data_IF_022273076368
#
_entry.id   IF_022273076368
#
_cell.length_a   1.000
_cell.length_b   1.000
_cell.length_c   1.000
_cell.angle_alpha   90.00
_cell.angle_beta   90.00
_cell.angle_gamma   90.00
#
_symmetry.space_group_name_H-M   'P 1'
#
loop_
_entity.id
_entity.type
_entity.pdbx_description
1 polymer ?
#
# COMPACT_ATOMS: atom_id res chain seq x y z
N UNK A 1 75.18 31.07 40.88
CA UNK A 1 74.53 30.08 40.16
C UNK A 1 72.83 30.08 40.40
N UNK A 2 72.35 30.26 39.25
CA UNK A 2 70.36 30.26 39.04
C UNK A 2 70.73 29.50 37.84
N UNK A 3 69.97 28.36 38.12
CA UNK A 3 69.28 27.51 37.24
C UNK A 3 67.82 28.32 36.91
N UNK A 4 67.90 28.62 35.57
CA UNK A 4 66.32 28.80 34.73
C UNK A 4 65.95 27.65 33.62
N UNK A 5 64.86 26.60 34.69
CA UNK A 5 64.21 26.20 33.93
C UNK A 5 62.91 26.51 33.09
N UNK A 6 63.28 26.84 31.89
CA UNK A 6 62.33 26.62 30.54
C UNK A 6 61.06 25.66 30.47
N UNK A 7 59.81 25.76 31.13
CA UNK A 7 58.95 24.83 30.49
C UNK A 7 58.41 24.95 29.56
N UNK A 8 58.33 23.92 28.44
CA UNK A 8 57.81 24.35 27.13
C UNK A 8 56.20 24.29 27.22
N UNK A 9 55.57 25.03 27.09
CA UNK A 9 54.30 24.59 27.15
C UNK A 9 53.89 24.14 25.32
N UNK A 10 53.49 22.45 25.28
CA UNK A 10 52.86 22.20 24.15
C UNK A 10 51.61 22.42 24.09
N UNK A 11 51.15 23.52 23.04
CA UNK A 11 49.66 23.80 22.35
C UNK A 11 49.08 22.85 21.52
N UNK A 12 48.23 21.80 22.07
CA UNK A 12 47.79 20.94 21.20
C UNK A 12 46.54 21.70 20.50
N UNK A 13 46.72 22.01 19.12
CA UNK A 13 45.45 23.00 18.04
C UNK A 13 45.21 21.30 17.46
N UNK A 14 43.90 21.26 18.29
CA UNK A 14 42.84 20.61 18.37
C UNK A 14 41.79 21.05 16.72
N UNK A 15 42.65 20.32 15.92
CA UNK A 15 41.92 20.71 14.22
C UNK A 15 40.40 20.21 14.19
N UNK A 16 39.51 21.09 14.89
CA UNK A 16 38.22 20.84 14.28
C UNK A 16 38.26 20.45 12.95
N UNK A 17 38.09 19.31 12.23
CA UNK A 17 37.66 18.98 11.19
C UNK A 17 36.13 19.68 10.97
N UNK A 18 35.94 20.29 9.79
CA UNK A 18 34.72 20.37 9.68
C UNK A 18 33.91 19.28 9.34
N UNK A 19 32.31 19.26 10.40
CA UNK A 19 31.54 18.40 9.95
C UNK A 19 31.00 18.30 8.73
N UNK A 20 31.36 17.68 7.24
CA UNK A 20 30.66 17.84 5.99
C UNK A 20 29.28 17.00 6.40
N UNK A 21 27.85 18.03 6.63
CA UNK A 21 26.74 17.27 6.69
C UNK A 21 26.57 16.36 5.09
N UNK A 22 26.28 15.27 5.54
CA UNK A 22 25.78 14.43 4.53
C UNK A 22 24.92 14.86 3.36
N UNK A 23 25.49 14.76 2.10
CA UNK A 23 24.08 15.08 1.38
C UNK A 23 22.92 14.14 1.60
N UNK A 24 22.03 14.90 0.94
CA UNK A 24 20.44 14.55 1.36
C UNK A 24 20.61 13.16 0.12
N UNK A 25 19.74 12.05 0.05
CA UNK A 25 19.31 11.29 -0.03
C UNK A 25 17.69 11.31 -0.63
N UNK A 26 18.36 11.46 -2.41
CA UNK A 26 16.73 11.50 -3.34
C UNK A 26 16.04 10.41 -3.55
N UNK A 27 15.02 10.29 -3.12
CA UNK A 27 14.12 9.03 -3.24
C UNK A 27 12.62 9.80 -3.93
N UNK A 28 12.55 9.80 -5.13
CA UNK A 28 11.76 9.75 -6.36
C UNK A 28 10.48 8.95 -6.29
N UNK A 29 9.09 9.82 -5.73
CA UNK A 29 7.85 9.51 -5.55
C UNK A 29 6.85 9.55 -6.61
N UNK A 30 5.92 8.95 -6.84
CA UNK A 30 5.42 8.64 -8.29
C UNK A 30 4.08 8.25 -7.69
N UNK A 31 2.95 9.36 -7.77
CA UNK A 31 1.60 9.54 -6.60
C UNK A 31 0.62 9.75 -7.99
N UNK A 32 -1.33 9.24 -8.20
CA UNK A 32 -1.95 9.96 -8.28
C UNK A 32 -2.29 11.43 -7.70
N UNK A 33 -1.86 12.34 -7.49
CA UNK A 33 -2.05 13.55 -7.40
C UNK A 33 -3.12 14.17 -7.58
N UNK A 34 -3.52 14.44 -8.34
CA UNK A 34 -4.98 15.00 -9.35
C UNK A 34 -5.71 13.73 -10.41
N UNK A 35 -6.81 14.18 -10.42
CA UNK A 35 -7.69 13.42 -10.62
C UNK A 35 -8.14 12.60 -10.15
N UNK A 36 -9.08 11.48 -10.61
CA UNK A 36 -10.12 10.74 -9.60
C UNK A 36 -9.66 9.96 -8.63
N UNK A 37 -8.35 9.65 -8.48
CA UNK A 37 -7.76 9.41 -7.18
C UNK A 37 -6.78 10.03 -6.10
N UNK A 38 -7.20 11.15 -6.56
CA UNK A 38 -6.16 12.24 -5.78
C UNK A 38 -6.31 11.95 -4.56
N UNK A 39 -7.76 11.63 -3.82
CA UNK A 39 -7.61 11.86 -2.23
C UNK A 39 -6.74 10.11 -2.00
N UNK A 40 -6.68 9.12 -2.95
CA UNK A 40 -6.18 8.43 -1.80
C UNK A 40 -4.57 8.58 -2.28
N UNK A 41 -3.93 9.03 -3.46
CA UNK A 41 -2.46 9.75 -4.24
C UNK A 41 -2.25 10.79 -2.82
N UNK A 42 -3.27 11.77 -2.13
CA UNK A 42 -2.79 12.55 -1.01
C UNK A 42 -2.47 11.57 -0.14
N UNK A 43 -3.21 11.22 0.42
CA UNK A 43 -3.31 9.92 1.68
C UNK A 43 -1.96 8.82 1.79
N UNK A 44 -1.80 8.40 0.51
CA UNK A 44 -0.59 8.05 0.47
C UNK A 44 0.57 8.89 0.66
N UNK A 45 0.87 9.89 0.04
CA UNK A 45 2.03 11.19 0.47
C UNK A 45 2.22 11.81 1.66
N UNK A 46 0.68 12.26 2.22
CA UNK A 46 1.10 12.00 3.62
C UNK A 46 1.76 11.29 4.70
N UNK A 47 1.30 9.87 4.52
CA UNK A 47 1.98 8.69 4.74
C UNK A 47 3.36 8.46 4.79
N UNK A 48 3.74 9.11 3.25
CA UNK A 48 4.84 8.64 2.91
C UNK A 48 6.48 10.22 3.71
N UNK A 49 5.48 11.43 3.33
CA UNK A 49 5.83 12.50 4.07
C UNK A 49 6.40 12.29 5.45
N UNK A 50 5.17 11.73 6.44
CA UNK A 50 5.12 10.87 8.31
C UNK A 50 6.65 10.08 8.30
N UNK A 51 6.83 9.00 7.48
CA UNK A 51 7.70 8.08 7.23
C UNK A 51 8.93 8.58 7.19
N UNK A 52 9.15 9.52 6.18
CA UNK A 52 10.17 10.05 5.89
C UNK A 52 10.88 11.29 7.46
N UNK A 53 9.88 12.32 7.99
CA UNK A 53 10.36 12.79 9.22
C UNK A 53 10.20 11.77 10.44
N UNK A 54 9.61 10.19 10.41
CA UNK A 54 9.98 9.76 11.23
C UNK A 54 11.87 9.22 10.91
N UNK A 55 11.99 8.95 9.85
CA UNK A 55 13.36 8.59 9.55
C UNK A 55 14.88 9.67 9.68
N UNK A 56 14.46 10.83 8.94
CA UNK A 56 14.91 11.70 9.79
C UNK A 56 15.17 12.04 10.88
N UNK A 57 13.86 12.03 11.69
CA UNK A 57 13.84 12.72 13.44
C UNK A 57 14.65 11.66 14.19
N UNK A 58 14.59 11.63 15.59
CA UNK A 58 14.46 10.15 16.62
C UNK A 58 13.28 10.72 17.03
N UNK A 59 12.77 9.10 16.75
CA UNK A 59 11.35 9.23 17.44
C UNK A 59 12.07 7.69 18.63
N UNK A 60 12.59 7.44 19.28
CA UNK A 60 12.92 6.74 20.55
C UNK A 60 11.59 6.00 20.91
N UNK A 61 10.76 6.28 20.97
CA UNK A 61 9.15 5.59 21.30
C UNK A 61 8.83 4.58 20.32
N UNK A 62 9.49 4.67 19.21
CA UNK A 62 8.84 3.62 18.01
C UNK A 62 9.90 2.93 18.31
N UNK A 63 10.36 2.01 19.08
CA UNK A 63 11.73 0.64 19.79
C UNK A 63 11.23 -0.38 18.73
N UNK A 64 12.26 -0.59 17.83
CA UNK A 64 12.54 -1.72 16.70
C UNK A 64 12.02 -1.62 15.57
N UNK A 65 11.70 -0.81 15.32
CA UNK A 65 11.37 -0.02 14.22
C UNK A 65 12.29 0.10 13.63
N UNK A 66 12.67 -0.24 12.24
CA UNK A 66 14.15 0.67 11.61
C UNK A 66 14.10 1.77 11.36
N UNK A 67 15.25 2.31 11.61
CA UNK A 67 15.68 3.72 11.53
C UNK A 67 14.94 4.87 12.07
N UNK A 68 14.00 4.64 13.79
CA UNK A 68 13.01 4.93 13.99
C UNK A 68 13.74 6.20 15.30
N UNK A 69 14.38 5.40 15.98
CA UNK A 69 15.39 5.59 17.20
C UNK A 69 16.40 6.47 16.70
N UNK A 70 16.98 6.62 15.63
CA UNK A 70 17.80 7.61 15.59
C UNK A 70 17.72 8.60 14.09
N UNK A 71 18.48 9.46 14.15
CA UNK A 71 18.09 10.89 13.19
C UNK A 71 19.15 10.52 11.68
N UNK A 72 18.27 10.19 10.79
CA UNK A 72 18.68 10.56 9.65
C UNK A 72 19.27 8.53 9.20
N UNK A 73 19.92 8.45 8.56
CA UNK A 73 20.67 7.24 7.73
C UNK A 73 21.82 6.61 8.74
N UNK A 74 21.99 6.15 9.62
CA UNK A 74 23.60 6.07 10.40
C UNK A 74 25.08 5.43 9.44
N UNK A 75 24.38 4.92 8.40
CA UNK A 75 25.94 4.32 7.68
C UNK A 75 25.95 5.09 6.45
N UNK A 76 24.96 6.22 6.23
CA UNK A 76 25.57 7.46 5.27
C UNK A 76 25.72 8.28 6.36
N UNK A 77 26.46 8.50 7.56
CA UNK A 77 27.02 9.82 8.49
C UNK A 77 25.46 10.83 8.69
N UNK A 78 24.40 10.21 8.80
CA UNK A 78 23.34 10.47 9.26
C UNK A 78 22.80 11.40 8.26
N UNK A 79 22.84 11.02 6.88
CA UNK A 79 22.38 11.95 5.89
C UNK A 79 20.37 11.68 5.78
N UNK A 80 20.05 12.92 5.52
CA UNK A 80 18.38 13.36 5.51
C UNK A 80 17.89 11.99 4.00
N UNK A 81 16.50 12.05 4.26
CA UNK A 81 15.80 11.42 2.94
C UNK A 81 15.07 12.91 2.26
N UNK A 82 15.68 13.31 0.99
CA UNK A 82 14.76 13.62 0.24
C UNK A 82 13.84 13.58 -0.17
N UNK A 83 12.41 13.40 -0.07
CA UNK A 83 11.36 13.58 -1.21
C UNK A 83 10.94 14.38 -2.54
N UNK A 84 11.41 13.81 -3.75
CA UNK A 84 11.12 14.36 -4.59
C UNK A 84 10.12 13.69 -4.81
N UNK A 85 8.79 14.07 -5.48
CA UNK A 85 7.02 13.83 -5.95
C UNK A 85 7.05 14.46 -6.99
N UNK A 86 5.85 13.58 -7.89
CA UNK A 86 5.85 13.63 -8.85
C UNK A 86 4.16 13.03 -9.29
N UNK A 87 3.10 13.74 -10.12
CA UNK A 87 1.91 13.66 -10.27
C UNK A 87 1.73 12.57 -11.70
N UNK A 88 1.47 11.56 -11.30
CA UNK A 88 1.11 10.57 -12.53
C UNK A 88 -0.43 10.96 -13.29
N UNK A 89 -1.23 11.30 -12.43
CA UNK A 89 -3.00 11.79 -13.06
C UNK A 89 -3.15 10.39 -13.77
N UNK A 90 -2.90 9.13 -12.73
CA UNK A 90 -3.64 8.25 -13.06
C UNK A 90 -3.28 7.56 -14.64
N UNK A 91 -2.12 8.24 -15.43
CA UNK A 91 -2.01 7.89 -16.37
C UNK A 91 -0.76 7.72 -17.18
N UNK A 92 -0.69 6.56 -17.58
CA UNK A 92 0.26 5.71 -17.83
C UNK A 92 1.36 6.56 -18.57
N UNK A 93 1.56 6.83 -19.54
CA UNK A 93 2.40 7.87 -20.50
C UNK A 93 2.87 9.20 -19.32
N UNK A 94 2.33 9.96 -18.64
CA UNK A 94 1.88 10.56 -17.72
C UNK A 94 3.80 9.84 -16.52
N UNK A 95 3.26 8.88 -16.19
CA UNK A 95 3.78 8.37 -15.33
C UNK A 95 5.16 7.87 -15.72
N UNK A 96 5.64 7.29 -16.85
CA UNK A 96 6.60 7.09 -17.54
C UNK A 96 7.59 7.92 -17.52
N UNK A 97 6.60 9.16 -18.50
CA UNK A 97 7.81 10.72 -18.17
C UNK A 97 8.29 11.19 -17.05
N UNK A 98 7.78 10.91 -15.81
CA UNK A 98 7.31 11.34 -14.46
C UNK A 98 8.98 10.63 -14.18
N UNK A 99 8.74 9.63 -14.32
CA UNK A 99 10.06 8.41 -13.99
C UNK A 99 10.94 8.41 -14.35
N UNK A 100 11.04 8.53 -15.49
CA UNK A 100 12.33 9.14 -16.28
C UNK A 100 12.77 10.56 -16.06
N UNK A 101 12.06 11.31 -15.51
CA UNK A 101 12.53 12.72 -15.19
C UNK A 101 13.16 12.70 -13.97
N UNK A 102 12.36 12.06 -12.84
CA UNK A 102 12.96 11.98 -11.33
C UNK A 102 14.32 11.16 -11.49
N UNK A 103 14.32 10.34 -12.61
CA UNK A 103 15.81 9.44 -12.60
C UNK A 103 16.80 10.49 -12.99
N UNK A 104 16.69 10.79 -14.19
CA UNK A 104 17.90 11.63 -15.72
C UNK A 104 17.75 12.78 -15.21
N UNK A 105 16.88 13.85 -14.44
CA UNK A 105 17.50 15.43 -14.30
C UNK A 105 17.03 15.64 -12.84
N UNK A 106 16.11 14.87 -11.85
CA UNK A 106 16.16 15.14 -10.57
C UNK A 106 17.40 14.18 -9.99
N UNK A 107 18.14 13.29 -10.18
CA UNK A 107 19.13 12.24 -9.83
C UNK A 107 18.69 11.41 -8.39
N UNK A 108 17.57 10.77 -8.70
CA UNK A 108 16.93 10.19 -7.36
C UNK A 108 17.59 8.72 -7.40
N UNK A 109 18.07 8.59 -6.31
CA UNK A 109 18.97 6.89 -6.23
C UNK A 109 17.91 5.38 -6.19
N UNK A 110 16.34 6.09 -5.87
CA UNK A 110 15.67 4.86 -5.92
C UNK A 110 14.40 5.41 -6.19
N UNK A 111 13.12 4.61 -6.46
CA UNK A 111 11.77 5.15 -6.57
C UNK A 111 10.94 4.45 -5.67
N UNK A 112 9.90 5.18 -5.42
CA UNK A 112 8.54 4.45 -4.98
C UNK A 112 7.35 4.69 -5.51
N UNK A 113 6.38 4.15 -5.96
CA UNK A 113 5.36 3.87 -6.67
C UNK A 113 4.96 2.91 -7.04
N UNK A 114 3.74 2.41 -7.86
CA UNK A 114 2.47 3.41 -8.34
C UNK A 114 0.99 3.30 -7.57
N UNK A 115 0.21 3.67 -7.75
CA UNK A 115 -1.01 3.41 -7.04
C UNK A 115 -1.55 2.38 -8.21
N UNK A 116 -1.89 3.29 -9.33
CA UNK A 116 -2.44 2.30 -10.45
C UNK A 116 -1.55 1.66 -11.32
N UNK A 117 -1.55 0.12 -11.33
CA UNK A 117 -1.17 -1.06 -11.87
C UNK A 117 -0.72 -0.52 -13.50
N UNK A 118 -1.52 0.13 -14.36
CA UNK A 118 -1.14 0.27 -15.34
C UNK A 118 -0.36 1.73 -15.55
N UNK A 119 0.07 2.10 -14.60
CA UNK A 119 1.33 3.27 -14.40
C UNK A 119 2.52 2.41 -13.61
N UNK A 120 2.27 1.76 -12.75
CA UNK A 120 3.47 0.59 -12.19
C UNK A 120 3.77 0.04 -13.02
N UNK A 121 3.26 -0.67 -14.30
CA UNK A 121 3.77 -1.13 -15.41
C UNK A 121 4.90 -0.11 -15.91
N UNK A 122 4.71 0.62 -16.64
CA UNK A 122 5.18 1.27 -17.19
C UNK A 122 6.73 1.85 -16.84
N UNK A 123 5.94 2.70 -15.52
CA UNK A 123 7.23 3.27 -14.43
C UNK A 123 8.56 2.56 -14.51
N UNK A 124 7.89 0.80 -13.68
CA UNK A 124 9.09 -0.17 -13.25
C UNK A 124 9.96 -0.85 -14.38
N UNK A 125 9.09 -0.32 -15.45
CA UNK A 125 10.17 -0.16 -17.26
C UNK A 125 11.27 0.48 -16.91
N UNK A 126 10.38 1.80 -17.10
CA UNK A 126 11.65 2.63 -16.94
C UNK A 126 12.71 2.34 -15.80
N UNK A 127 12.39 2.28 -14.87
CA UNK A 127 13.20 2.09 -13.32
C UNK A 127 14.49 0.57 -13.61
N UNK A 128 13.68 -0.41 -14.28
CA UNK A 128 14.65 -1.25 -14.42
C UNK A 128 15.76 -0.93 -16.49
N UNK A 129 15.47 -0.09 -16.92
CA UNK A 129 16.09 0.07 -18.27
C UNK A 129 17.35 0.87 -17.43
N UNK A 130 16.99 1.54 -16.67
CA UNK A 130 17.77 3.18 -15.96
C UNK A 130 18.87 2.19 -14.94
N UNK A 131 18.76 0.88 -14.57
CA UNK A 131 19.35 0.79 -13.06
C UNK A 131 18.78 1.04 -12.34
N UNK A 132 18.03 1.62 -12.20
CA UNK A 132 17.35 2.46 -10.69
C UNK A 132 15.99 1.57 -9.55
N UNK A 133 16.97 0.86 -8.68
CA UNK A 133 16.07 0.43 -7.51
C UNK A 133 14.47 1.08 -7.94
N UNK A 134 13.27 -0.04 -7.37
CA UNK A 134 11.87 0.57 -7.77
C UNK A 134 11.20 -0.30 -6.79
N UNK A 135 10.91 0.50 -5.37
CA UNK A 135 9.58 0.10 -4.77
C UNK A 135 8.42 0.04 -4.98
N UNK A 136 7.95 -1.03 -5.19
CA UNK A 136 5.92 -0.87 -5.27
C UNK A 136 5.50 -1.47 -4.29
N UNK A 137 4.28 -0.39 -3.94
CA UNK A 137 4.26 -0.37 -2.18
C UNK A 137 2.74 -1.12 -2.29
N UNK A 138 1.75 -0.25 -3.30
CA UNK A 138 0.46 -0.28 -3.48
C UNK A 138 -0.07 -1.57 -4.81
N UNK A 139 0.50 -1.28 -6.07
CA UNK A 139 -0.11 -1.47 -7.15
C UNK A 139 0.49 -3.37 -7.26
N UNK A 140 -0.92 -3.94 -7.77
CA UNK A 140 -1.18 -5.52 -6.89
C UNK A 140 -0.88 -6.17 -8.30
N UNK A 141 -1.43 -5.68 -9.62
CA UNK A 141 -0.93 -6.74 -10.55
C UNK A 141 0.13 -7.84 -10.71
N UNK A 142 -0.27 -8.97 -11.22
CA UNK A 142 1.11 -9.77 -11.05
C UNK A 142 2.53 -9.36 -12.29
N UNK A 143 1.99 -9.08 -13.44
CA UNK A 143 3.36 -8.75 -14.19
C UNK A 143 4.05 -7.64 -13.62
N UNK A 144 3.41 -6.68 -12.67
CA UNK A 144 4.26 -6.09 -11.91
C UNK A 144 5.80 -6.52 -11.74
N UNK A 145 5.79 -7.93 -11.11
CA UNK A 145 7.45 -8.42 -10.23
C UNK A 145 7.31 -9.48 -11.27
N UNK A 146 6.00 -10.41 -12.05
CA UNK A 146 6.37 -11.36 -12.91
C UNK A 146 7.08 -11.21 -14.34
N UNK A 147 7.50 -10.13 -14.35
CA UNK A 147 8.61 -9.70 -15.69
C UNK A 147 9.65 -10.01 -15.87
N UNK A 148 10.75 -10.70 -14.69
CA UNK A 148 11.71 -11.21 -14.74
C UNK A 148 12.69 -9.87 -14.40
N UNK A 149 12.20 -8.88 -13.88
CA UNK A 149 13.25 -7.41 -13.47
C UNK A 149 13.61 -7.63 -12.50
N UNK A 150 14.93 -7.20 -12.37
CA UNK A 150 16.07 -7.47 -11.60
C UNK A 150 15.62 -6.28 -10.27
N UNK A 151 15.48 -4.80 -10.89
CA UNK A 151 15.74 -3.80 -10.10
C UNK A 151 14.17 -3.64 -9.66
N UNK A 152 13.30 -4.12 -9.44
CA UNK A 152 11.77 -4.14 -8.87
C UNK A 152 11.69 -4.74 -7.91
N UNK A 153 11.05 -4.49 -7.06
CA UNK A 153 10.02 -4.75 -5.63
C UNK A 153 9.23 -4.40 -5.50
N UNK A 154 8.38 -5.51 -4.30
CA UNK A 154 6.88 -4.85 -4.34
C UNK A 154 6.71 -5.27 -2.40
N UNK A 155 6.42 -5.16 -1.78
CA UNK A 155 6.58 -4.88 -0.36
C UNK A 155 5.14 -5.49 -0.23
N UNK A 156 4.13 -4.98 -1.19
CA UNK A 156 2.66 -5.36 -0.53
C UNK A 156 2.38 -7.12 -1.14
N UNK A 157 1.01 -7.40 -0.90
CA UNK A 157 0.31 -8.65 -1.67
C UNK A 157 -0.29 -8.45 -2.94
N UNK A 158 -0.20 -9.34 -3.62
CA UNK A 158 -0.67 -9.29 -5.38
C UNK A 158 -1.62 -9.65 -5.43
N UNK A 159 -2.43 -9.60 -6.49
CA UNK A 159 -3.81 -10.14 -6.87
C UNK A 159 -4.14 -11.43 -6.38
N UNK A 160 -3.24 -12.72 -6.59
CA UNK A 160 -3.24 -13.76 -6.45
C UNK A 160 -3.38 -13.65 -4.71
N UNK A 161 -3.12 -13.64 -3.74
CA UNK A 161 -2.80 -13.51 -2.28
C UNK A 161 -4.26 -12.98 -2.26
N UNK A 162 -5.07 -12.08 -3.01
CA UNK A 162 -5.93 -11.35 -2.72
C UNK A 162 -7.55 -12.31 -2.79
N UNK A 163 -6.86 -13.07 -4.11
CA UNK A 163 -7.92 -14.03 -4.71
C UNK A 163 -7.84 -15.11 -3.84
N UNK A 164 -6.85 -15.32 -3.08
CA UNK A 164 -6.90 -16.75 -2.37
C UNK A 164 -7.55 -16.72 -0.94
N UNK A 165 -7.40 -15.50 -0.30
CA UNK A 165 -8.20 -14.99 1.07
C UNK A 165 -9.82 -14.67 0.66
N UNK A 166 -10.47 -14.19 -0.73
CA UNK A 166 -11.58 -14.09 -0.52
C UNK A 166 -12.03 -15.41 -1.18
N UNK A 167 -11.90 -16.59 -1.62
CA UNK A 167 -12.20 -17.61 -1.45
C UNK A 167 -12.22 -18.27 -0.38
N UNK A 168 -11.00 -18.49 0.66
CA UNK A 168 -11.14 -19.49 1.48
C UNK A 168 -12.19 -18.33 2.90
N UNK A 169 -12.58 -17.33 2.60
CA UNK A 169 -13.54 -16.38 3.07
C UNK A 169 -15.00 -17.26 3.03
N UNK A 170 -15.35 -17.14 1.66
CA UNK A 170 -16.63 -17.73 1.02
C UNK A 170 -16.76 -19.09 1.81
N UNK A 171 -15.65 -19.67 1.13
CA UNK A 171 -15.61 -21.67 1.77
C UNK A 171 -15.54 -21.51 3.01
N UNK A 172 -15.44 -20.67 4.20
CA UNK A 172 -15.45 -20.50 5.59
C UNK A 172 -17.10 -20.37 6.36
N UNK A 173 -17.46 -19.05 4.98
CA UNK A 173 -18.95 -19.04 5.29
C UNK A 173 -19.75 -20.37 5.09
N UNK A 174 -19.56 -20.77 3.72
CA UNK A 174 -20.27 -22.05 3.17
C UNK A 174 -19.95 -22.78 4.53
N UNK A 175 -18.93 -23.41 4.93
CA UNK A 175 -19.04 -24.33 5.99
C UNK A 175 -19.93 -24.26 7.05
N UNK A 176 -19.75 -22.78 7.43
CA UNK A 176 -20.55 -21.91 8.58
C UNK A 176 -22.21 -21.85 8.32
N UNK A 177 -22.64 -22.88 6.99
CA UNK A 177 -23.99 -22.76 6.79
C UNK A 177 -24.37 -21.84 5.80
N UNK A 178 -23.76 -20.93 5.78
CA UNK A 178 -24.25 -19.48 4.73
C UNK A 178 -24.45 -20.12 3.12
N UNK A 179 -25.50 -19.27 2.61
CA UNK A 179 -25.69 -20.05 1.16
C UNK A 179 -24.50 -19.17 0.63
N UNK A 180 -23.78 -19.88 -0.23
CA UNK A 180 -22.23 -19.37 -1.07
C UNK A 180 -22.36 -19.74 -2.42
N UNK A 181 -23.25 -20.37 -3.55
CA UNK A 181 -23.44 -21.27 -4.51
C UNK A 181 -22.92 -20.11 -5.58
N UNK A 182 -22.90 -18.82 -5.66
CA UNK A 182 -22.92 -18.33 -6.62
C UNK A 182 -22.29 -16.79 -6.46
N UNK A 183 -21.08 -16.37 -7.24
CA UNK A 183 -20.43 -14.99 -7.11
C UNK A 183 -20.71 -14.37 -8.50
N UNK A 184 -20.40 -13.30 -8.26
CA UNK A 184 -20.15 -12.41 -9.22
C UNK A 184 -18.83 -11.68 -9.16
N UNK A 185 -17.88 -11.11 -10.06
CA UNK A 185 -17.04 -10.39 -10.32
C UNK A 185 -17.38 -8.93 -10.99
N UNK A 186 -17.26 -7.92 -10.34
CA UNK A 186 -17.87 -6.54 -11.16
C UNK A 186 -16.22 -6.35 -11.18
N UNK A 187 -15.15 -5.94 -12.42
CA UNK A 187 -14.41 -5.58 -12.24
C UNK A 187 -14.04 -3.97 -13.72
N UNK A 188 -12.95 -2.98 -13.27
CA UNK A 188 -12.91 -1.95 -14.13
C UNK A 188 -11.73 -2.99 -15.02
N UNK A 189 -11.69 -2.11 -16.17
CA UNK A 189 -10.86 -2.71 -17.57
C UNK A 189 -9.28 -2.63 -17.49
N UNK A 190 -8.80 -1.59 -16.74
CA UNK A 190 -7.48 -1.34 -16.58
C UNK A 190 -6.53 -2.69 -16.56
N UNK A 191 -5.14 -2.54 -15.83
CA UNK A 191 -4.45 -3.56 -15.83
C UNK A 191 -4.79 -4.31 -13.91
N UNK A 192 -4.74 -3.29 -13.37
CA UNK A 192 -5.44 -3.36 -12.20
C UNK A 192 -6.57 -4.49 -12.09
N UNK A 193 -7.89 -3.96 -12.92
CA UNK A 193 -9.21 -4.83 -12.55
C UNK A 193 -8.97 -6.18 -12.93
N UNK A 194 -8.61 -6.10 -14.73
CA UNK A 194 -8.35 -7.34 -14.78
C UNK A 194 -7.39 -8.64 -14.45
N UNK A 195 -6.06 -7.86 -14.16
CA UNK A 195 -5.72 -9.04 -13.56
C UNK A 195 -6.08 -9.47 -11.66
N UNK A 196 -6.75 -9.02 -11.14
CA UNK A 196 -7.49 -9.11 -9.88
C UNK A 196 -8.62 -10.37 -10.33
N UNK A 197 -9.09 -9.73 -11.28
CA UNK A 197 -10.60 -10.74 -11.88
C UNK A 197 -9.94 -12.20 -12.16
N UNK A 198 -9.07 -11.82 -13.08
CA UNK A 198 -8.08 -13.22 -13.63
C UNK A 198 -8.11 -14.39 -12.77
N UNK A 199 -7.18 -13.69 -11.52
CA UNK A 199 -6.65 -13.85 -9.85
C UNK A 199 -8.26 -14.82 -9.28
N UNK A 200 -9.20 -13.98 -9.35
CA UNK A 200 -10.58 -14.49 -8.67
C UNK A 200 -10.99 -15.58 -9.87
N UNK A 201 -10.97 -15.30 -10.60
CA UNK A 201 -11.53 -16.46 -11.61
C UNK A 201 -10.91 -18.09 -11.27
N UNK A 202 -9.33 -17.89 -11.46
CA UNK A 202 -8.74 -18.88 -10.94
C UNK A 202 -8.57 -19.30 -9.50
N UNK A 203 -8.63 -18.71 -8.45
CA UNK A 203 -8.72 -19.54 -7.24
C UNK A 203 -9.99 -20.00 -7.02
N UNK A 204 -11.02 -18.93 -7.50
CA UNK A 204 -12.49 -19.51 -7.45
C UNK A 204 -12.63 -20.92 -8.09
N UNK A 205 -12.51 -20.89 -9.08
CA UNK A 205 -11.97 -22.93 -9.99
C UNK A 205 -11.42 -23.80 -8.83
N UNK A 206 -10.82 -23.31 -8.30
CA UNK A 206 -9.56 -24.27 -7.85
C UNK A 206 -10.44 -24.63 -6.17
N UNK A 207 -11.06 -23.30 -5.63
CA UNK A 207 -11.24 -23.54 -4.58
C UNK A 207 -13.05 -23.96 -4.67
N UNK A 208 -13.16 -24.46 -6.18
CA UNK A 208 -14.85 -25.02 -6.29
C UNK A 208 -16.16 -24.09 -5.92
N UNK A 209 -16.15 -23.01 -6.45
CA UNK A 209 -16.64 -21.95 -6.06
C UNK A 209 -17.09 -21.00 -7.46
N UNK A 210 -18.34 -21.38 -8.36
CA UNK A 210 -19.27 -21.06 -9.23
C UNK A 210 -18.83 -19.33 -9.40
N UNK A 211 -18.22 -19.27 -10.47
CA UNK A 211 -18.44 -17.77 -10.74
C UNK A 211 -19.51 -17.45 -11.62
N UNK A 212 -20.97 -16.85 -11.45
CA UNK A 212 -21.58 -16.40 -12.38
C UNK A 212 -21.80 -15.69 -13.64
N UNK A 213 -20.72 -14.61 -13.14
CA UNK A 213 -20.56 -13.54 -14.04
C UNK A 213 -19.55 -12.63 -13.75
N UNK A 214 -18.60 -12.84 -14.89
CA UNK A 214 -17.53 -11.75 -14.57
C UNK A 214 -18.50 -10.26 -15.60
N UNK A 215 -18.66 -8.96 -14.79
CA UNK A 215 -18.67 -7.66 -15.44
C UNK A 215 -17.76 -6.99 -15.69
N UNK A 216 -17.35 -6.96 -16.51
CA UNK A 216 -16.07 -6.00 -16.75
C UNK A 216 -16.93 -4.12 -17.02
N UNK A 217 -16.52 -3.09 -17.05
CA UNK A 217 -16.90 -2.24 -17.51
C UNK A 217 -16.03 -0.98 -17.46
N UNK A 218 -15.81 0.25 -18.34
CA UNK A 218 -14.86 0.97 -18.31
C UNK A 218 -14.70 1.78 -16.86
N UNK A 219 -13.14 1.99 -16.79
CA UNK A 219 -12.78 2.98 -15.22
C UNK A 219 -13.20 4.10 -15.69
N UNK A 220 -13.88 4.78 -14.79
CA UNK A 220 -14.32 6.29 -14.38
C UNK A 220 -15.80 6.44 -15.25
N UNK A 221 -16.17 6.04 -16.00
CA UNK A 221 -18.08 5.70 -15.84
C UNK A 221 -18.52 6.50 -14.90
N UNK A 222 -19.28 7.00 -15.72
CA UNK A 222 -20.42 7.88 -15.29
C UNK A 222 -22.06 7.39 -15.03
N UNK A 223 -22.16 5.96 -15.70
CA UNK A 223 -23.08 5.19 -15.48
C UNK A 223 -22.89 4.13 -15.63
N UNK A 224 -23.55 3.14 -14.64
CA UNK A 224 -23.04 1.66 -14.16
C UNK A 224 -24.55 0.82 -14.34
N UNK A 225 -25.70 1.31 -14.41
CA UNK A 225 -27.21 1.08 -13.94
C UNK A 225 -27.23 -0.38 -15.14
N UNK A 226 -26.60 -0.78 -16.10
CA UNK A 226 -26.52 -1.95 -17.10
C UNK A 226 -26.10 -2.89 -16.04
N UNK A 227 -24.61 -2.73 -15.52
CA UNK A 227 -24.20 -3.34 -14.72
C UNK A 227 -24.94 -4.03 -13.31
N UNK A 228 -25.55 -2.84 -12.92
CA UNK A 228 -26.21 -3.12 -11.64
C UNK A 228 -27.41 -4.08 -12.13
N UNK A 229 -28.34 -3.41 -13.25
CA UNK A 229 -29.49 -4.34 -13.24
C UNK A 229 -29.20 -6.47 -13.96
N UNK A 230 -27.60 -6.42 -14.71
CA UNK A 230 -27.00 -7.82 -14.70
C UNK A 230 -26.79 -8.36 -13.53
N UNK A 231 -26.31 -7.79 -12.50
CA UNK A 231 -26.37 -8.51 -10.98
C UNK A 231 -27.77 -8.64 -10.51
N UNK A 232 -28.53 -7.97 -10.82
CA UNK A 232 -29.79 -8.16 -10.12
C UNK A 232 -30.56 -8.78 -10.68
N UNK A 233 -30.35 -9.05 -11.89
CA UNK A 233 -31.07 -10.39 -12.56
C UNK A 233 -30.44 -11.48 -12.40
N UNK A 234 -28.89 -11.69 -11.77
CA UNK A 234 -28.37 -13.39 -11.93
C UNK A 234 -28.25 -13.75 -10.26
N UNK A 235 -28.87 -11.79 -9.38
CA UNK A 235 -29.05 -12.67 -7.98
C UNK A 235 -27.54 -13.53 -6.95
N UNK A 236 -26.19 -12.85 -7.34
CA UNK A 236 -25.38 -13.96 -6.78
C UNK A 236 -25.38 -13.58 -5.17
N UNK A 237 -24.86 -14.57 -4.62
CA UNK A 237 -24.60 -14.97 -3.19
C UNK A 237 -23.90 -14.06 -2.43
N UNK A 238 -22.91 -13.64 -3.29
CA UNK A 238 -21.53 -12.46 -3.17
C UNK A 238 -21.20 -11.71 -4.44
N UNK A 239 -20.53 -10.89 -4.19
CA UNK A 239 -20.49 -9.79 -5.42
C UNK A 239 -18.92 -9.32 -5.19
N UNK A 240 -18.13 -9.43 -5.67
CA UNK A 240 -16.78 -8.85 -5.41
C UNK A 240 -16.53 -7.89 -6.90
N UNK A 241 -16.34 -6.45 -6.08
CA UNK A 241 -15.85 -5.47 -7.09
C UNK A 241 -14.69 -5.12 -7.00
N UNK A 242 -13.75 -5.10 -8.14
CA UNK A 242 -12.80 -4.64 -7.95
C UNK A 242 -13.08 -2.92 -8.91
N UNK A 243 -12.65 -1.89 -7.72
CA UNK A 243 -12.80 -0.70 -8.40
C UNK A 243 -11.95 1.00 -7.47
N UNK A 244 -12.02 1.64 -8.46
CA UNK A 244 -11.64 2.82 -8.12
C UNK A 244 -12.74 3.76 -7.15
N UNK A 245 -12.25 4.78 -6.46
CA UNK A 245 -12.98 5.25 -5.79
C UNK A 245 -14.17 5.85 -6.28
N UNK A 246 -14.32 6.84 -7.18
CA UNK A 246 -15.20 7.62 -8.21
C UNK A 246 -16.21 6.06 -8.30
N UNK A 247 -15.99 5.37 -8.76
CA UNK A 247 -16.18 4.19 -9.88
C UNK A 247 -16.99 3.47 -8.45
N UNK A 248 -16.62 3.16 -7.21
CA UNK A 248 -17.26 2.70 -6.35
C UNK A 248 -18.53 2.98 -5.45
N UNK A 249 -18.18 4.64 -5.32
CA UNK A 249 -19.22 5.69 -4.75
C UNK A 249 -20.66 5.75 -6.00
N UNK A 250 -20.52 5.50 -7.48
CA UNK A 250 -21.20 5.91 -8.47
C UNK A 250 -22.17 4.41 -8.48
N UNK A 251 -21.23 2.68 -7.73
CA UNK A 251 -21.97 1.66 -7.66
C UNK A 251 -23.08 1.36 -6.66
N UNK A 252 -22.43 2.27 -5.53
CA UNK A 252 -23.19 2.35 -4.26
C UNK A 252 -24.62 2.86 -4.30
N UNK A 253 -24.58 4.02 -4.89
CA UNK A 253 -25.67 4.98 -5.56
C UNK A 253 -26.51 4.37 -6.42
N UNK A 254 -26.14 3.65 -7.29
CA UNK A 254 -26.72 3.00 -8.55
C UNK A 254 -27.50 1.58 -7.58
N UNK A 255 -26.55 0.89 -7.28
CA UNK A 255 -27.27 -0.73 -5.97
C UNK A 255 -28.48 0.30 -5.72
N UNK A 256 -28.53 1.54 -4.77
CA UNK A 256 -29.61 2.04 -4.31
C UNK A 256 -30.80 2.66 -4.85
N UNK A 257 -30.63 3.01 -6.21
CA UNK A 257 -31.48 3.81 -6.98
C UNK A 257 -32.44 2.43 -7.49
N UNK A 258 -31.31 1.31 -7.63
CA UNK A 258 -32.01 0.39 -8.62
C UNK A 258 -32.83 -0.74 -7.68
N UNK A 259 -33.05 -0.07 -6.11
CA UNK A 259 -33.74 -1.30 -4.72
C UNK A 259 -32.75 -2.52 -5.62
N UNK A 260 -31.39 -2.90 -5.09
CA UNK A 260 -30.86 -4.17 -5.14
C UNK A 260 -29.67 -3.74 -4.32
N UNK A 261 -29.18 -5.08 -3.52
CA UNK A 261 -28.88 -5.48 -2.26
C UNK A 261 -28.20 -6.16 -2.20
N UNK A 262 -27.25 -7.08 -3.34
CA UNK A 262 -26.46 -8.55 -2.73
C UNK A 262 -26.25 -8.89 -1.21
N UNK A 263 -26.14 -9.98 -1.04
CA UNK A 263 -26.04 -10.21 0.63
C UNK A 263 -24.74 -9.99 1.34
N UNK A 264 -23.57 -10.04 0.31
CA UNK A 264 -22.73 -9.37 0.27
C UNK A 264 -21.49 -8.55 -0.66
N UNK A 265 -20.97 -7.81 -0.53
CA UNK A 265 -20.31 -7.04 -0.77
C UNK A 265 -18.75 -7.11 0.02
N UNK A 266 -18.00 -7.78 -1.28
CA UNK A 266 -16.50 -7.90 -0.83
C UNK A 266 -15.75 -6.74 -1.94
N UNK A 267 -15.07 -5.70 -1.55
CA UNK A 267 -14.50 -4.84 -2.07
C UNK A 267 -12.82 -5.51 -2.48
N UNK A 268 -12.06 -4.41 -3.17
CA UNK A 268 -10.96 -5.12 -3.49
C UNK A 268 -10.09 -3.55 -3.36
N UNK A 269 -9.86 -3.36 -1.91
CA UNK A 269 -8.91 -2.09 -1.85
C UNK A 269 -9.72 -0.56 -2.34
N UNK A 270 -8.72 -0.22 -2.90
CA UNK A 270 -8.72 0.87 -4.05
C UNK A 270 -10.19 1.63 -3.37
N UNK A 271 -10.92 1.41 -4.14
CA UNK A 271 -11.88 2.69 -3.64
C UNK A 271 -12.95 2.52 -2.37
N UNK A 272 -12.82 1.17 -1.90
CA UNK A 272 -13.17 0.86 -0.71
C UNK A 272 -12.25 1.84 0.74
N UNK A 273 -11.14 1.62 0.55
CA UNK A 273 -10.03 1.98 1.47
C UNK A 273 -9.56 3.64 1.51
N UNK A 274 -9.94 4.47 0.46
CA UNK A 274 -10.09 5.76 -0.01
C UNK A 274 -10.82 6.74 1.11
N UNK A 275 -10.06 7.58 1.85
CA UNK A 275 -10.73 8.15 2.85
C UNK A 275 -12.10 9.12 2.38
N UNK A 276 -12.03 9.46 1.05
CA UNK A 276 -13.30 10.04 0.56
C UNK A 276 -14.60 8.96 0.30
N UNK A 277 -14.46 7.48 0.35
CA UNK A 277 -15.71 6.57 0.12
C UNK A 277 -16.66 6.64 1.69
N UNK A 278 -16.34 6.60 2.42
CA UNK A 278 -17.31 6.80 3.86
C UNK A 278 -18.58 7.58 3.83
N UNK A 279 -17.24 9.00 3.86
CA UNK A 279 -17.99 10.00 3.89
C UNK A 279 -18.88 10.50 2.49
N UNK A 280 -19.29 9.87 1.30
CA UNK A 280 -19.55 9.92 0.61
C UNK A 280 -20.67 8.88 0.20
N UNK A 281 -20.76 7.57 0.62
CA UNK A 281 -21.71 6.94 0.90
C UNK A 281 -22.65 6.59 1.96
N UNK A 282 -21.83 6.65 3.25
CA UNK A 282 -22.52 6.98 4.53
C UNK A 282 -23.28 5.26 4.42
N UNK A 283 -24.37 5.12 4.87
CA UNK A 283 -25.32 3.74 5.14
C UNK A 283 -25.16 2.98 4.45
N UNK A 284 -25.01 3.56 3.12
CA UNK A 284 -25.56 2.83 2.01
C UNK A 284 -24.28 1.22 1.81
N UNK A 285 -22.99 1.73 2.21
CA UNK A 285 -22.11 0.45 2.32
C UNK A 285 -21.96 -0.30 4.08
N UNK A 286 -23.39 -0.09 4.73
CA UNK A 286 -23.39 -0.95 6.10
C UNK A 286 -23.22 -2.21 5.65
N UNK A 287 -21.96 -2.66 6.34
CA UNK A 287 -21.77 -3.94 5.78
C UNK A 287 -20.78 -4.52 4.90
N UNK A 288 -20.66 -3.83 4.42
CA UNK A 288 -19.51 -4.01 2.95
C UNK A 288 -18.22 -4.64 3.49
N UNK A 289 -17.83 -5.27 3.04
CA UNK A 289 -16.65 -5.88 3.26
C UNK A 289 -15.33 -5.22 2.46
N UNK A 290 -13.98 -4.90 3.26
CA UNK A 290 -13.13 -4.97 2.60
C UNK A 290 -12.24 -5.67 2.87
N UNK A 291 -10.72 -5.86 2.10
CA UNK A 291 -9.62 -6.39 2.21
C UNK A 291 -8.71 -5.45 2.83
N UNK A 292 -7.84 -5.51 3.92
CA UNK A 292 -6.58 -4.63 4.43
C UNK A 292 -5.25 -5.94 5.11
N UNK A 293 -4.70 -5.10 5.07
CA UNK A 293 -3.12 -5.62 5.89
C UNK A 293 -3.03 -4.65 7.05
N UNK A 294 -3.83 -3.33 7.16
CA UNK A 294 -3.76 -2.04 8.18
C UNK A 294 -4.83 -2.57 8.67
N UNK A 295 -4.95 -2.31 9.94
CA UNK A 295 -5.39 -1.81 11.61
C UNK A 295 -4.63 -0.94 12.49
N UNK A 296 -5.79 -0.13 12.99
CA UNK A 296 -5.33 0.86 13.96
C UNK A 296 -3.79 0.31 14.87
N UNK A 297 -4.39 -1.02 15.36
CA UNK A 297 -3.11 -1.94 16.22
C UNK A 297 -3.66 -1.57 17.87
N UNK A 298 -3.09 -2.06 18.67
CA UNK A 298 -3.26 -2.43 20.42
C UNK A 298 -2.55 -0.95 21.04
N UNK A 299 -3.12 -0.10 21.86
CA UNK A 299 -2.57 0.61 22.27
C UNK A 299 -1.03 0.84 22.81
N UNK A 300 -0.13 1.63 21.86
CA UNK A 300 0.93 1.10 22.97
C UNK A 300 2.00 0.78 21.78
N UNK A 301 1.55 -0.20 20.96
CA UNK A 301 2.25 -0.73 19.86
C UNK A 301 2.78 0.09 18.91
N UNK A 302 3.82 -0.22 18.22
CA UNK A 302 4.11 1.16 17.33
C UNK A 302 2.97 1.20 16.01
N UNK A 303 2.25 0.23 15.84
CA UNK A 303 1.30 0.72 14.61
C UNK A 303 0.05 1.89 14.73
N UNK A 304 0.07 1.72 16.20
CA UNK A 304 -0.79 2.27 17.18
C UNK A 304 0.04 4.22 16.82
N UNK A 305 1.01 4.27 17.88
CA UNK A 305 1.26 5.50 17.82
C UNK A 305 1.91 5.79 16.40
N UNK A 306 2.43 5.31 15.66
CA UNK A 306 2.32 6.18 14.32
C UNK A 306 0.69 6.64 13.38
N UNK A 307 -0.35 5.76 13.76
CA UNK A 307 -1.27 6.12 13.72
C UNK A 307 -2.08 7.54 14.43
N UNK A 308 -1.26 7.41 15.81
CA UNK A 308 -1.58 8.53 16.13
C UNK A 308 -0.77 9.65 15.99
N UNK A 309 0.10 10.01 15.34
CA UNK A 309 1.35 11.04 14.71
C UNK A 309 0.41 11.28 13.61
N UNK A 310 0.41 10.70 12.81
CA UNK A 310 -0.67 10.75 11.00
C UNK A 310 -1.55 11.42 11.35
N UNK A 311 -2.92 11.19 12.52
CA UNK A 311 -3.79 11.48 12.98
C UNK A 311 -3.89 13.13 13.22
N UNK A 312 -2.83 13.12 14.64
CA UNK A 312 -2.30 14.54 15.05
C UNK A 312 -1.87 15.44 13.73
N UNK A 313 -1.11 15.25 13.08
CA UNK A 313 -0.89 16.17 11.70
C UNK A 313 -1.88 16.53 10.78
N UNK A 314 -2.27 15.06 10.49
CA UNK A 314 -3.41 15.05 9.11
C UNK A 314 -5.07 15.51 9.57
N UNK A 315 -5.06 14.92 10.51
CA UNK A 315 -6.52 15.04 11.38
C UNK A 315 -7.61 13.85 10.76
N UNK A 316 -6.99 12.76 10.35
CA UNK A 316 -7.18 11.24 10.42
C UNK A 316 -6.84 10.23 10.47
N UNK A 317 -7.07 9.51 10.74
CA UNK A 317 -6.04 7.90 10.79
C UNK A 317 -5.75 7.46 9.56
N UNK A 318 -4.43 6.48 9.72
CA UNK A 318 -4.49 5.85 8.11
C UNK A 318 -5.52 5.11 7.70
N UNK A 319 -5.34 4.63 6.66
CA UNK A 319 -5.65 3.82 5.69
C UNK A 319 -5.44 2.61 4.92
N UNK A 320 -5.98 2.12 4.54
CA UNK A 320 -4.49 0.71 4.24
C UNK A 320 -3.85 0.90 2.74
N UNK A 321 -4.71 1.30 2.33
CA UNK A 321 -3.51 2.05 1.00
C UNK A 321 -2.36 3.31 1.70
N UNK A 322 -2.32 4.23 2.23
CA UNK A 322 -1.44 4.98 3.17
C UNK A 322 -0.10 3.68 4.11
N UNK A 323 -1.08 3.26 4.52
CA UNK A 323 -0.13 2.23 5.71
C UNK A 323 1.02 1.53 4.91
N UNK A 324 0.30 0.61 3.49
CA UNK A 324 1.23 0.02 2.27
C UNK A 324 2.24 1.27 2.14
N UNK A 325 1.91 2.19 1.70
CA UNK A 325 2.90 2.98 1.25
C UNK A 325 4.01 3.62 1.80
N UNK A 326 3.52 3.90 3.25
CA UNK A 326 4.03 4.66 4.20
C UNK A 326 5.67 2.87 4.43
N UNK A 327 5.21 1.21 4.77
CA UNK A 327 5.61 0.44 5.11
C UNK A 327 6.59 0.52 3.90
N UNK A 328 6.11 -0.01 2.52
CA UNK A 328 7.26 0.17 1.61
C UNK A 328 7.95 1.40 1.39
N UNK A 329 8.06 2.60 2.00
CA UNK A 329 8.80 3.72 1.70
C UNK A 329 9.87 3.47 3.34
N UNK A 330 9.33 2.70 4.25
CA UNK A 330 10.19 2.04 5.39
C UNK A 330 11.57 1.21 4.98
N UNK A 331 10.88 0.14 4.11
CA UNK A 331 11.90 -0.75 3.96
C UNK A 331 12.98 -0.52 2.75
N UNK A 332 12.47 0.52 2.05
CA UNK A 332 13.47 1.24 1.11
C UNK A 332 14.74 1.62 1.27
N UNK A 333 13.94 2.90 2.73
CA UNK A 333 14.86 3.46 3.51
C UNK A 333 15.93 2.82 4.29
N UNK A 334 15.02 1.84 4.71
CA UNK A 334 16.45 0.60 5.38
C UNK A 334 17.02 -0.17 4.86
N UNK A 335 16.62 -0.45 3.40
CA UNK A 335 17.43 -0.95 2.53
C UNK A 335 18.69 -0.03 1.91
N UNK A 336 17.97 1.00 1.72
CA UNK A 336 19.45 2.52 1.81
C UNK A 336 20.58 2.24 2.60
N UNK A 337 19.64 2.42 3.68
CA UNK A 337 21.11 2.55 5.28
C UNK A 337 21.45 1.24 5.16
N UNK A 338 21.44 0.05 4.94
CA UNK A 338 21.91 -1.08 4.69
C UNK A 338 23.03 -1.08 3.82
N UNK A 339 22.44 -0.55 2.74
CA UNK A 339 23.23 -0.47 1.44
C UNK A 339 25.09 0.54 2.14
N UNK A 340 24.93 1.31 2.93
CA UNK A 340 25.79 2.33 3.14
C UNK A 340 26.05 3.22 2.25
N UNK A 341 25.69 3.24 1.02
CA UNK A 341 25.60 3.74 -0.35
C UNK A 341 24.22 4.52 -1.09
N UNK A 342 24.85 5.32 -1.63
CA UNK A 342 24.01 5.77 -2.54
C UNK A 342 24.18 5.23 -4.18
N UNK A 343 24.91 4.49 -4.43
CA UNK A 343 24.75 3.73 -5.77
C UNK A 343 24.45 2.48 -5.96
N UNK A 344 23.00 2.44 -7.13
CA UNK A 344 21.96 2.10 -7.05
C UNK A 344 21.97 0.19 -7.27
N UNK A 345 23.08 -0.20 -7.29
CA UNK A 345 23.27 -1.64 -7.39
C UNK A 345 23.55 -1.85 -5.86
N UNK A 346 24.41 -1.11 -4.97
CA UNK A 346 24.04 -1.49 -3.65
C UNK A 346 22.58 -1.36 -3.04
N UNK A 347 22.17 -0.57 -3.03
CA UNK A 347 20.95 -0.40 -2.70
C UNK A 347 20.20 -1.74 -3.58
N UNK A 348 20.25 -2.17 -4.25
CA UNK A 348 19.08 -2.85 -4.88
C UNK A 348 19.90 -4.99 -4.45
N UNK A 349 21.20 -4.38 -4.52
CA UNK A 349 21.48 -5.66 -3.22
C UNK A 349 21.17 -5.93 -1.97
N UNK A 350 20.83 -5.01 -1.26
CA UNK A 350 20.23 -4.50 -0.03
C UNK A 350 18.88 -4.77 0.06
N UNK A 351 18.47 -4.14 -1.00
CA UNK A 351 16.59 -4.67 -1.16
C UNK A 351 16.20 -6.50 -1.35
N UNK A 352 17.60 -6.86 -2.18
CA UNK A 352 17.24 -8.49 -2.50
C UNK A 352 17.71 -9.37 -0.88
N UNK A 353 18.19 -8.74 -0.13
CA UNK A 353 18.89 -9.31 0.95
C UNK A 353 17.74 -9.30 2.58
N UNK A 354 16.89 -8.39 2.15
CA UNK A 354 15.90 -7.69 3.19
C UNK A 354 15.13 -9.34 3.72
N UNK A 355 14.95 -9.29 5.07
CA UNK A 355 14.32 -10.15 5.64
C UNK A 355 14.14 -9.18 7.30
N UNK A 356 12.85 -8.42 6.83
CA UNK A 356 12.27 -7.60 8.11
C UNK A 356 11.31 -8.54 8.86
N UNK A 357 11.25 -8.86 10.59
CA UNK A 357 10.43 -9.22 10.77
C UNK A 357 9.22 -8.51 11.39
N UNK A 358 8.44 -9.35 11.69
CA UNK A 358 6.97 -8.78 12.18
C UNK A 358 6.66 -7.49 13.12
N UNK A 359 7.94 -7.48 14.02
CA UNK A 359 7.74 -6.77 15.04
C UNK A 359 8.22 -5.03 14.70
N UNK A 360 9.29 -5.36 13.61
CA UNK A 360 9.77 -4.42 12.20
C UNK A 360 9.05 -3.68 11.59
N UNK A 361 7.70 -4.07 11.77
CA UNK A 361 6.87 -3.63 10.66
C UNK A 361 6.11 -2.57 11.50
N UNK A 362 5.18 -1.21 10.79
CA UNK A 362 4.29 -0.98 10.89
C UNK A 362 2.82 -1.24 10.59
N UNK A 363 2.86 -2.44 10.02
CA UNK A 363 1.86 -3.01 9.03
C UNK A 363 1.84 -4.67 10.01
N UNK A 364 0.49 -4.83 9.27
CA UNK A 364 -0.10 -6.52 9.77
C UNK A 364 0.83 -7.56 8.47
N UNK A 365 1.83 -7.51 7.70
CA UNK A 365 2.76 -8.82 7.48
C UNK A 365 2.92 -9.63 8.69
N UNK A 366 3.59 -11.00 8.23
CA UNK A 366 4.31 -11.34 8.82
C UNK A 366 5.85 -11.68 8.55
N UNK A 367 6.56 -10.42 8.02
CA UNK A 367 7.72 -10.12 7.41
C UNK A 367 7.43 -9.33 6.09
N UNK A 368 9.23 -9.23 5.95
CA UNK A 368 9.01 -8.40 4.47
C UNK A 368 10.23 -9.30 4.13
N UNK A 369 10.60 -10.51 2.96
CA UNK A 369 11.32 -11.05 2.25
C UNK A 369 11.14 -11.57 1.11
N UNK A 370 11.92 -10.50 -0.11
CA UNK A 370 12.03 -10.60 -1.68
C UNK A 370 12.13 -11.70 -2.18
N UNK A 371 11.46 -12.64 -2.78
CA UNK A 371 12.24 -14.05 -3.78
C UNK A 371 12.52 -13.24 -4.83
N UNK A 372 12.74 -14.30 -5.87
CA UNK A 372 14.26 -13.94 -7.02
C UNK A 372 13.57 -12.95 -8.11
N UNK A 373 12.00 -13.11 -8.13
CA UNK A 373 11.45 -11.74 -8.82
C UNK A 373 11.02 -10.41 -8.02
N UNK A 374 11.43 -10.50 -6.64
CA UNK A 374 11.55 -9.20 -6.26
C UNK A 374 9.80 -9.08 -5.81
N UNK A 375 9.34 -9.97 -5.24
CA UNK A 375 8.10 -10.30 -4.72
C UNK A 375 8.11 -10.48 -3.18
N UNK A 376 7.51 -9.18 -2.44
CA UNK A 376 7.58 -10.25 -0.85
C UNK A 376 6.34 -11.43 -0.67
N UNK A 377 6.74 -12.56 0.00
CA UNK A 377 6.90 -13.53 0.38
C UNK A 377 5.92 -13.94 1.50
N UNK A 378 6.19 -12.58 2.73
CA UNK A 378 5.73 -13.13 3.83
C UNK A 378 4.64 -11.45 4.14
N UNK A 379 3.85 -11.20 3.09
CA UNK A 379 3.19 -10.56 3.05
C UNK A 379 1.42 -11.13 3.44
N UNK A 380 0.78 -10.32 4.08
CA UNK A 380 -0.38 -10.58 4.46
C UNK A 380 -1.77 -9.82 4.46
N UNK A 381 -3.06 -10.13 4.03
CA UNK A 381 -3.90 -9.94 3.98
C UNK A 381 -5.27 -10.65 5.13
N UNK A 382 -6.27 -9.74 5.57
CA UNK A 382 -7.12 -10.03 6.07
C UNK A 382 -8.72 -9.08 5.69
N UNK A 383 -9.68 -9.43 6.08
CA UNK A 383 -10.73 -8.98 5.73
C UNK A 383 -11.41 -8.21 6.99
N UNK A 384 -11.74 -6.56 6.58
CA UNK A 384 -12.59 -5.84 7.05
C UNK A 384 -14.08 -5.37 6.74
N UNK A 385 -14.84 -5.05 7.85
CA UNK A 385 -15.95 -5.11 7.72
C UNK A 385 -16.54 -3.61 8.07
N UNK A 386 -17.05 -3.04 7.33
CA UNK A 386 -17.50 -1.33 7.84
C UNK A 386 -18.98 -1.82 8.74
N UNK A 387 -18.78 -1.16 9.50
CA UNK A 387 -19.74 -1.48 10.88
C UNK A 387 -19.63 -0.28 11.44
N UNK A 388 -20.73 0.41 11.58
CA UNK A 388 -21.04 1.53 11.88
C UNK A 388 -20.33 2.74 10.76
N UNK A 389 -19.17 3.63 11.29
CA UNK A 389 -18.63 4.54 10.70
C UNK A 389 -16.79 4.08 10.68
N UNK A 390 -16.95 2.51 11.08
CA UNK A 390 -15.29 2.19 10.72
C UNK A 390 -15.38 1.02 10.47
N UNK A 391 -14.12 0.58 9.19
CA UNK A 391 -14.08 -0.80 9.52
C UNK A 391 -13.36 -1.44 10.44
N UNK A 392 -13.51 -2.85 10.66
CA UNK A 392 -13.68 -3.96 11.91
C UNK A 392 -12.89 -5.14 11.27
N UNK A 393 -11.96 -5.93 12.15
CA UNK A 393 -11.08 -6.92 11.20
C UNK A 393 -12.63 -7.98 11.78
N UNK A 394 -12.49 -8.92 10.76
CA UNK A 394 -13.92 -9.95 10.26
C UNK A 394 -13.91 -11.51 10.14
N UNK A 395 -12.47 -11.60 9.57
CA UNK A 395 -11.72 -12.70 9.44
C UNK A 395 -10.52 -12.32 9.04
N UNK A 396 -9.22 -13.42 9.32
CA UNK A 396 -9.82 -14.60 9.66
C UNK A 396 -9.77 -14.44 11.24
N UNK A 397 -10.27 -15.56 12.04
CA UNK A 397 -11.31 -15.51 13.13
C UNK A 397 -10.10 -15.45 14.16
N UNK A 398 -8.92 -15.58 14.19
CA UNK A 398 -7.62 -15.86 14.85
C UNK A 398 -7.45 -13.63 15.11
N UNK A 399 -7.90 -13.11 14.16
CA UNK A 399 -7.80 -11.62 13.89
C UNK A 399 -8.74 -10.69 14.08
N UNK A 400 -9.44 -11.47 14.38
CA UNK A 400 -11.35 -10.77 14.04
C UNK A 400 -11.23 -10.28 15.91
N UNK A 401 -12.04 -8.74 15.42
CA UNK A 401 -11.93 -7.67 16.27
C UNK A 401 -13.83 -7.77 16.46
N UNK A 402 -14.41 -7.91 15.82
CA UNK A 402 -15.75 -7.97 15.70
C UNK A 402 -16.30 -9.17 15.09
N UNK A 403 -17.21 -9.42 15.16
CA UNK A 403 -18.40 -10.48 14.81
C UNK A 403 -18.98 -10.30 13.29
N UNK A 404 -18.61 -10.51 12.09
CA UNK A 404 -19.19 -11.00 10.75
C UNK A 404 -20.68 -10.15 11.10
N UNK A 405 -21.17 -9.41 10.45
CA UNK A 405 -22.44 -9.14 10.02
C UNK A 405 -23.22 -9.66 8.51
N UNK A 406 -24.20 -10.10 8.70
CA UNK A 406 -24.44 -11.38 7.49
C UNK A 406 -26.17 -11.63 7.47
N UNK A 407 -26.69 -11.25 6.30
CA UNK A 407 -26.21 -10.49 5.74
C UNK A 407 -25.75 -9.02 5.31
N UNK A 408 -25.19 -7.83 4.55
CA UNK A 408 -24.61 -6.69 4.61
C UNK A 408 -26.32 -6.24 4.76
N UNK A 409 -26.11 -5.19 5.53
CA UNK A 409 -27.43 -4.22 6.05
C UNK A 409 -28.07 -2.96 5.54
N UNK A 410 -26.66 -2.49 4.61
CA UNK A 410 -26.42 -1.46 3.65
C UNK A 410 -27.74 -0.29 4.31
N UNK A 411 -28.44 0.11 2.90
CA UNK A 411 -29.50 0.81 3.63
C UNK A 411 -30.68 0.29 3.92
N UNK A 412 -30.95 -0.53 4.02
CA UNK A 412 -32.15 -1.65 4.83
C UNK A 412 -31.99 -2.03 5.95
N UNK A 413 -31.69 -1.08 7.06
CA UNK A 413 -32.16 -1.37 8.33
C UNK A 413 -33.77 -1.75 8.52
#
# INVERSE_FOLDING_TARGET
>A
MRNHSLAAALLACAIALPAYAADNVKIGVVYPLTGNAAPAGNSAKDAVELGAEIVNGAQPELKGLPLAETAGLPNLGGAKIELISADHQGNPSVGQNQTLRLITQDKVVAMLGAYHSSVALVATAVAERQGIPFLVGDSVALNITGRGFKWIFRSGPIASDFATAYTQFLNDLKKAGRKIDTIAIVNENTEYGTSVAASINEAAKRAGINVGAQIPYSANSTDVSGQVLQLKQLQPDAVIFISYTADTILYFKTLKNLDYLPPIIIGDDAGFSDPAFIPNVGDLAQGAINRSAWDIGQPGSNTYKINEMFKAKYGRDLDDTSARWMQGFLVLADAINRAGSTEPEKIQAALRDTDLKPEQLMIGYHGVKFDATGQNTLSATYLIQLQGKAYKSVWPENRATAKLEWPMTGWRK
#
